data_IF_084209351855
#
_entry.id   IF_084209351855
#
_cell.length_a   1.000
_cell.length_b   1.000
_cell.length_c   1.000
_cell.angle_alpha   90.00
_cell.angle_beta   90.00
_cell.angle_gamma   90.00
#
_symmetry.space_group_name_H-M   'P 1'
#
loop_
_entity.id
_entity.type
_entity.pdbx_description
1 polymer ?
#
# COMPACT_ATOMS: atom_id res chain seq x y z
N UNK A 1 11.02 -14.25 -17.63
CA UNK A 1 12.13 -13.24 -17.30
C UNK A 1 12.47 -13.46 -15.71
N UNK A 2 13.70 -13.30 -15.32
CA UNK A 2 14.21 -13.72 -14.09
C UNK A 2 13.68 -12.72 -12.90
N UNK A 3 13.14 -11.92 -13.57
CA UNK A 3 12.72 -10.58 -12.27
C UNK A 3 11.58 -11.12 -11.42
N UNK A 4 12.18 -10.77 -9.96
CA UNK A 4 10.92 -11.35 -8.88
C UNK A 4 9.27 -10.87 -9.47
N UNK A 5 8.97 -10.01 -9.32
CA UNK A 5 8.05 -9.06 -9.89
C UNK A 5 7.39 -9.98 -11.18
N UNK A 6 8.14 -9.48 -12.43
CA UNK A 6 7.51 -9.57 -13.67
C UNK A 6 7.51 -11.38 -14.11
N UNK A 7 8.22 -11.90 -13.29
CA UNK A 7 8.28 -13.66 -13.34
C UNK A 7 6.63 -14.07 -12.88
N UNK A 8 5.79 -13.60 -12.52
CA UNK A 8 4.25 -13.85 -11.79
C UNK A 8 3.35 -13.27 -12.85
N UNK A 9 3.60 -12.55 -13.90
CA UNK A 9 2.68 -11.80 -15.10
C UNK A 9 1.82 -13.06 -15.44
N UNK A 10 0.44 -12.77 -15.63
CA UNK A 10 -0.48 -13.63 -16.39
C UNK A 10 -1.49 -13.38 -17.26
N UNK A 11 -2.09 -14.06 -17.57
CA UNK A 11 -3.00 -13.08 -18.35
C UNK A 11 -4.19 -12.77 -17.67
N UNK A 12 -4.45 -13.18 -16.46
CA UNK A 12 -5.04 -12.90 -15.78
C UNK A 12 -5.06 -12.70 -14.38
N UNK A 13 -5.68 -11.76 -13.64
CA UNK A 13 -5.74 -11.72 -11.95
C UNK A 13 -6.47 -11.72 -11.34
N UNK A 14 -6.58 -11.95 -10.04
CA UNK A 14 -7.87 -12.04 -8.79
C UNK A 14 -7.46 -11.11 -7.60
N UNK A 15 -8.49 -10.47 -6.98
CA UNK A 15 -8.29 -9.96 -5.96
C UNK A 15 -8.28 -10.86 -4.43
N UNK A 16 -7.09 -11.07 -4.15
CA UNK A 16 -7.06 -12.70 -3.07
C UNK A 16 -7.14 -11.77 -1.44
N UNK A 17 -7.25 -10.45 -1.48
CA UNK A 17 -7.98 -9.80 -0.49
C UNK A 17 -8.40 -8.21 -0.71
N UNK A 18 -9.57 -8.05 -0.01
CA UNK A 18 -9.66 -6.44 -0.14
C UNK A 18 -10.45 -6.04 1.42
N UNK A 19 -10.39 -5.17 2.18
CA UNK A 19 -10.96 -4.42 3.04
C UNK A 19 -11.11 -2.99 3.45
N UNK A 20 -11.76 -2.59 4.39
CA UNK A 20 -11.70 -1.25 4.49
C UNK A 20 -11.12 -1.16 5.50
N UNK A 21 -10.54 0.85 5.57
CA UNK A 21 -9.80 1.27 6.53
C UNK A 21 -10.15 2.50 6.99
N UNK A 22 -10.12 3.17 7.93
CA UNK A 22 -10.98 4.21 8.79
C UNK A 22 -10.24 4.90 9.63
N UNK A 23 -8.98 5.78 9.48
CA UNK A 23 -8.46 6.09 10.29
C UNK A 23 -9.00 7.37 10.44
N UNK A 24 -8.75 8.03 11.81
CA UNK A 24 -9.14 9.40 12.71
C UNK A 24 -7.62 10.43 13.45
N UNK A 25 -7.64 11.25 13.66
CA UNK A 25 -6.33 12.05 14.18
C UNK A 25 -5.39 10.72 14.81
N UNK A 26 -4.33 11.08 14.63
CA UNK A 26 -3.20 10.39 14.64
C UNK A 26 -3.00 8.86 14.28
N UNK A 27 -4.32 8.30 13.97
CA UNK A 27 -3.83 7.12 13.45
C UNK A 27 -3.02 7.02 12.08
N UNK A 28 -2.44 5.47 11.62
CA UNK A 28 -1.44 5.28 10.43
C UNK A 28 -1.20 3.84 10.65
N UNK A 29 -0.70 3.57 9.30
CA UNK A 29 -0.26 2.31 9.22
C UNK A 29 0.88 1.95 9.80
N UNK A 30 1.25 1.05 10.04
CA UNK A 30 2.83 0.75 10.86
C UNK A 30 3.40 0.48 9.54
N UNK A 31 4.91 0.23 9.54
CA UNK A 31 5.54 -0.21 8.67
C UNK A 31 5.35 -1.60 8.29
N UNK A 32 4.79 -2.22 6.99
CA UNK A 32 4.60 -3.26 7.05
C UNK A 32 5.41 -3.71 5.53
N UNK A 33 4.82 -5.30 4.93
CA UNK A 33 5.01 -5.81 3.72
C UNK A 33 3.76 -6.37 3.46
N UNK A 34 2.81 -7.80 2.68
CA UNK A 34 2.23 -7.99 2.13
C UNK A 34 3.31 -9.66 1.91
N UNK A 35 3.21 -9.98 2.59
CA UNK A 35 4.48 -11.12 2.18
C UNK A 35 4.00 -12.09 1.33
N UNK A 36 2.23 -12.51 0.99
CA UNK A 36 2.37 -13.18 0.17
C UNK A 36 1.75 -12.98 -1.26
N UNK A 37 1.73 -11.72 -1.39
CA UNK A 37 0.76 -10.83 -2.41
C UNK A 37 1.76 -10.71 -3.44
N UNK A 38 1.20 -10.59 -5.04
CA UNK A 38 1.95 -9.56 -5.67
C UNK A 38 1.99 -8.50 -5.88
N UNK A 39 0.92 -7.75 -6.14
CA UNK A 39 0.16 -6.74 -6.20
C UNK A 39 -0.54 -6.09 -4.93
N UNK A 40 -0.53 -5.01 -4.54
CA UNK A 40 -1.34 -4.79 -3.33
C UNK A 40 -1.18 -3.07 -4.25
N UNK A 41 -2.67 -2.53 -3.58
CA UNK A 41 -3.07 -1.57 -4.01
C UNK A 41 -3.94 -0.45 -2.37
N UNK A 42 -3.71 0.64 -2.72
CA UNK A 42 -4.80 1.57 -1.57
C UNK A 42 -5.34 2.53 -2.49
N UNK A 43 -6.59 2.39 -1.93
CA UNK A 43 -7.69 3.43 -3.03
C UNK A 43 -8.30 4.24 -2.05
N UNK A 44 -8.38 5.51 -2.54
CA UNK A 44 -8.64 6.78 -1.02
C UNK A 44 -9.99 7.18 -1.60
N UNK A 45 -11.21 7.05 -0.66
CA UNK A 45 -12.20 6.62 -0.99
C UNK A 45 -12.96 8.37 -0.26
N UNK A 46 -11.84 8.77 0.62
CA UNK A 46 -11.88 9.91 1.64
C UNK A 46 -10.90 10.23 2.23
N UNK A 47 -10.72 11.55 2.01
CA UNK A 47 -9.14 12.21 3.01
C UNK A 47 -9.98 13.78 2.94
N UNK A 48 -9.28 14.39 4.12
CA UNK A 48 -9.36 15.31 3.96
C UNK A 48 -8.17 16.41 2.88
N UNK A 49 -8.05 17.61 3.19
CA UNK A 49 -6.91 18.18 2.31
C UNK A 49 -5.48 17.97 3.28
N UNK A 50 -5.04 17.10 2.37
CA UNK A 50 -3.52 16.61 2.69
C UNK A 50 -2.25 17.02 2.33
N UNK A 51 -2.55 18.54 1.62
CA UNK A 51 -1.94 19.28 1.05
C UNK A 51 -0.28 19.80 1.63
N UNK A 52 -1.17 20.33 2.97
CA UNK A 52 -0.15 21.46 4.01
C UNK A 52 1.02 20.62 4.28
N UNK A 53 1.26 18.91 4.25
CA UNK A 53 1.80 18.38 4.46
C UNK A 53 2.15 16.87 4.21
N UNK A 54 2.86 16.04 4.96
CA UNK A 54 3.30 14.58 4.50
C UNK A 54 2.24 13.91 5.37
N UNK A 55 1.29 14.41 6.29
CA UNK A 55 0.67 13.71 7.23
C UNK A 55 -0.34 13.23 6.86
N UNK A 56 -0.70 11.67 7.39
CA UNK A 56 -1.95 10.75 6.55
C UNK A 56 -1.43 10.09 4.77
N UNK A 57 0.34 10.66 4.30
CA UNK A 57 0.86 9.89 2.80
C UNK A 57 1.06 8.35 3.50
N UNK A 58 0.90 7.99 2.57
CA UNK A 58 1.56 6.31 1.99
C UNK A 58 3.21 6.57 1.72
N UNK A 59 4.08 6.45 2.35
CA UNK A 59 5.30 6.28 2.71
C UNK A 59 5.79 4.40 2.07
N UNK A 60 6.48 4.49 0.96
CA UNK A 60 7.51 3.42 0.94
C UNK A 60 9.12 3.55 0.98
N UNK A 61 9.60 2.22 1.63
CA UNK A 61 10.95 1.74 1.43
C UNK A 61 11.37 1.54 3.54
N UNK A 62 10.65 2.45 4.18
CA UNK A 62 11.51 2.76 5.66
C UNK A 62 10.63 1.47 6.22
N UNK A 63 11.09 0.72 6.81
CA UNK A 63 11.03 -0.69 7.41
C UNK A 63 10.31 -0.44 8.83
N UNK A 64 10.14 -1.61 9.23
CA UNK A 64 10.05 -1.99 10.87
C UNK A 64 11.06 -2.43 11.83
N UNK A 65 12.18 -2.46 11.24
CA UNK A 65 13.34 -3.63 11.65
C UNK A 65 14.50 -2.86 12.86
N UNK A 66 14.32 -1.56 12.88
CA UNK A 66 15.15 -0.68 13.91
C UNK A 66 16.61 -0.39 13.06
N UNK A 67 16.48 -0.27 11.52
CA UNK A 67 18.01 -0.07 11.14
C UNK A 67 18.78 1.37 11.52
N UNK A 68 17.93 2.24 12.44
CA UNK A 68 18.49 3.33 12.82
C UNK A 68 18.74 4.33 11.55
N UNK A 69 20.17 4.69 11.40
CA UNK A 69 20.62 5.84 10.47
C UNK A 69 19.99 5.05 8.46
N UNK A 70 19.89 3.87 8.85
CA UNK A 70 19.90 3.20 7.39
C UNK A 70 18.31 3.03 6.86
N UNK A 71 17.08 3.49 8.00
CA UNK A 71 15.76 3.23 7.75
C UNK A 71 15.46 4.87 6.92
N UNK A 72 15.33 4.15 5.65
CA UNK A 72 14.78 5.57 4.80
C UNK A 72 13.55 5.20 3.71
N UNK A 73 13.16 6.57 3.95
CA UNK A 73 11.40 7.13 2.91
C UNK A 73 12.54 7.36 1.73
N UNK A 74 11.84 5.85 0.81
CA UNK A 74 12.10 6.12 -0.37
C UNK A 74 11.09 6.85 -1.14
N UNK A 75 10.14 6.86 -1.26
CA UNK A 75 8.71 7.61 -2.03
C UNK A 75 7.65 8.05 -1.13
N UNK A 76 7.19 9.28 -1.29
CA UNK A 76 5.41 9.18 -0.71
C UNK A 76 4.82 9.90 -1.29
N UNK A 77 3.66 9.44 -1.38
CA UNK A 77 2.38 9.64 -2.06
C UNK A 77 1.27 10.56 -1.88
N UNK A 78 1.60 11.57 -1.92
CA UNK A 78 -0.04 12.12 -1.38
C UNK A 78 -1.64 11.71 -1.63
N UNK A 79 -2.21 11.35 -1.11
CA UNK A 79 -3.43 10.50 -0.72
C UNK A 79 -4.64 11.87 -1.22
N UNK A 80 -5.17 11.17 -2.60
CA UNK A 80 -5.76 12.33 -3.32
C UNK A 80 -7.12 11.19 -3.34
N UNK A 81 -8.91 12.11 -3.41
CA UNK A 81 -9.79 11.21 -3.42
C UNK A 81 -9.86 10.92 -4.75
N UNK A 82 -10.36 9.21 -4.70
CA UNK A 82 -10.38 8.50 -6.09
C UNK A 82 -8.82 8.07 -6.59
N UNK A 83 -8.09 8.41 -5.98
CA UNK A 83 -6.85 8.24 -6.55
C UNK A 83 -6.65 6.43 -6.10
N UNK A 84 -5.47 5.72 -6.81
CA UNK A 84 -5.44 4.07 -6.29
C UNK A 84 -3.66 4.14 -6.76
N UNK A 85 -3.22 3.27 -5.63
CA UNK A 85 -1.61 3.62 -5.58
C UNK A 85 -1.55 2.22 -5.57
N UNK A 86 -1.01 1.57 -6.54
CA UNK A 86 -0.81 0.16 -6.98
C UNK A 86 0.97 -0.10 -6.83
N UNK A 87 1.14 -1.37 -6.38
CA UNK A 87 2.52 -1.47 -6.33
C UNK A 87 3.37 -2.96 -5.41
N UNK A 88 4.40 -3.25 -5.97
CA UNK A 88 4.37 -4.63 -5.18
C UNK A 88 4.27 -4.93 -4.06
N UNK A 89 3.46 -6.08 -3.69
CA UNK A 89 3.28 -6.71 -1.89
C UNK A 89 4.72 -6.64 -1.40
N UNK A 90 5.60 -6.75 -1.57
CA UNK A 90 6.70 -6.76 -1.12
C UNK A 90 7.59 -5.47 -0.29
N UNK A 91 6.97 -4.11 -1.00
CA UNK A 91 7.73 -3.33 -0.62
C UNK A 91 7.11 -2.78 0.68
N UNK A 92 8.53 -2.53 1.78
CA UNK A 92 7.97 -1.83 2.62
C UNK A 92 6.89 -0.73 2.41
N UNK A 93 5.73 -0.36 3.28
CA UNK A 93 5.09 0.50 3.44
C UNK A 93 4.14 1.13 4.43
N UNK A 94 4.11 2.20 4.97
CA UNK A 94 2.97 3.10 5.74
C UNK A 94 2.63 3.62 5.73
N UNK A 95 2.16 4.57 6.48
CA UNK A 95 1.21 5.93 6.56
C UNK A 95 2.21 6.87 7.21
N UNK A 96 2.60 8.24 7.36
CA UNK A 96 2.70 9.06 7.94
C UNK A 96 1.62 9.17 9.46
N UNK A 97 1.67 9.36 10.62
CA UNK A 97 0.21 10.17 11.55
C UNK A 97 -0.80 10.82 10.68
N UNK A 98 -2.19 10.60 10.57
CA UNK A 98 -2.84 11.74 10.32
C UNK A 98 -3.02 12.96 11.14
N UNK A 99 -2.98 13.81 10.60
CA UNK A 99 -3.28 15.58 11.41
C UNK A 99 -4.46 15.74 10.91
N UNK A 100 -5.53 15.95 11.34
CA UNK A 100 -7.25 15.94 11.24
C UNK A 100 -8.02 15.63 11.71
N UNK A 101 -9.07 16.46 11.89
CA UNK A 101 -10.31 15.94 12.61
C UNK A 101 -11.11 14.87 11.90
N UNK A 102 -11.07 15.06 10.13
CA UNK A 102 -11.79 14.04 9.48
C UNK A 102 -11.48 13.20 9.39
N UNK A 103 -11.54 12.46 8.71
CA UNK A 103 -11.51 10.42 8.60
C UNK A 103 -11.10 10.60 7.35
N UNK A 104 -9.70 9.81 7.17
CA UNK A 104 -9.69 9.15 5.71
C UNK A 104 -9.80 8.08 5.87
N UNK A 105 -10.69 7.60 4.64
CA UNK A 105 -10.94 6.44 4.35
C UNK A 105 -10.66 5.77 2.96
N UNK A 106 -9.97 4.42 3.45
CA UNK A 106 -9.25 4.06 1.97
C UNK A 106 -9.77 2.04 1.99
N UNK A 107 -9.67 1.74 0.83
CA UNK A 107 -10.06 0.52 0.30
C UNK A 107 -8.68 -0.30 -0.11
N UNK A 108 -7.88 -0.92 0.86
CA UNK A 108 -6.51 -1.43 0.22
C UNK A 108 -7.16 -3.21 -0.37
N UNK A 109 -6.66 -3.42 -1.11
CA UNK A 109 -6.60 -5.01 -1.57
C UNK A 109 -5.40 -5.33 -2.00
N UNK A 110 -5.15 -6.98 -2.28
CA UNK A 110 -4.43 -7.69 -2.24
C UNK A 110 -4.92 -8.47 -3.64
N UNK A 111 -4.26 -8.31 -4.53
CA UNK A 111 -3.93 -9.24 -6.21
C UNK A 111 -3.13 -10.15 -6.41
N UNK A 112 -3.44 -11.07 -7.03
CA UNK A 112 -2.28 -12.11 -7.44
C UNK A 112 -2.56 -12.89 -8.70
N UNK A 113 -1.94 -13.20 -9.85
CA UNK A 113 -2.16 -13.48 -11.08
C UNK A 113 -2.95 -14.94 -10.91
N UNK A 114 -4.12 -14.86 -12.13
CA UNK A 114 -4.50 -16.20 -11.93
C UNK A 114 -3.54 -17.38 -12.44
N UNK A 115 -3.35 -18.08 -11.41
CA UNK A 115 -2.46 -19.43 -11.68
C UNK A 115 -3.84 -20.10 -12.89
N UNK A 116 -3.28 -20.44 -13.81
CA UNK A 116 -3.74 -21.55 -14.96
C UNK A 116 -3.71 -22.49 -14.33
N UNK A 117 -4.39 -23.33 -13.51
CA UNK A 117 -4.46 -25.15 -13.02
C UNK A 117 -3.96 -25.91 -14.72
N UNK A 118 -2.75 -25.87 -14.83
CA UNK A 118 -2.36 -26.86 -16.23
C UNK A 118 -3.33 -27.90 -15.52
N UNK A 119 -3.95 -28.47 -16.39
CA UNK A 119 -5.17 -29.33 -16.73
C UNK A 119 -3.91 -30.41 -16.75
N UNK A 120 -4.20 -31.11 -15.42
CA UNK A 120 -3.40 -32.64 -15.57
C UNK A 120 -3.41 -33.97 -17.03
#
# INVERSE_FOLDING_TARGET
KEHPFLSRMADGYDFSGSWSVRLKNSGHHSNHVHPFGWLSCCSYISAPDLSKSRAGWIKFGETALDLGLNELVAEAIQPEIGKCVFFPSYFWHGTYPLESDDYRVTIPCDIDPVRLLSSS
#
